data_IF_444958544741
#
_entry.id   IF_444958544741
#
_cell.length_a   1.000
_cell.length_b   1.000
_cell.length_c   1.000
_cell.angle_alpha   90.00
_cell.angle_beta   90.00
_cell.angle_gamma   90.00
#
_symmetry.space_group_name_H-M   'P 1'
#
loop_
_entity.id
_entity.type
_entity.pdbx_description
1 polymer ?
#
# COMPACT_ATOMS: atom_id res chain seq x y z
N UNK A 1 30.98 -5.06 -8.38
CA UNK A 1 31.01 -5.46 -7.00
C UNK A 1 30.32 -6.88 -7.36
N UNK A 2 30.67 -8.03 -6.00
CA UNK A 2 29.80 -8.84 -5.84
C UNK A 2 28.19 -8.45 -5.36
N UNK A 3 28.33 -7.47 -4.70
CA UNK A 3 27.48 -7.25 -3.80
C UNK A 3 26.78 -5.81 -4.18
N UNK A 4 26.37 -5.18 -5.41
CA UNK A 4 26.44 -3.57 -5.30
C UNK A 4 25.07 -3.39 -4.89
N UNK A 5 24.62 -3.08 -3.45
CA UNK A 5 23.13 -2.73 -2.63
C UNK A 5 22.35 -1.85 -3.55
N UNK A 6 21.59 -2.14 -4.32
CA UNK A 6 20.20 -1.47 -4.48
C UNK A 6 19.27 -1.45 -2.95
N UNK A 7 19.64 -0.29 -1.75
CA UNK A 7 18.91 -0.07 -1.02
C UNK A 7 18.08 0.51 -0.99
N UNK A 8 16.85 -0.29 -1.01
CA UNK A 8 15.80 0.21 -1.49
C UNK A 8 15.36 1.34 -0.10
N UNK A 9 14.41 2.41 -0.29
CA UNK A 9 14.30 3.63 0.53
C UNK A 9 13.70 3.42 1.82
N UNK A 10 13.19 2.10 2.11
CA UNK A 10 13.01 1.62 2.97
C UNK A 10 13.78 0.72 4.39
N UNK A 11 14.43 0.75 3.27
CA UNK A 11 15.83 -0.43 4.09
C UNK A 11 17.19 1.04 4.33
N UNK A 12 16.87 2.65 4.58
CA UNK A 12 17.38 3.42 5.19
C UNK A 12 17.63 3.70 6.42
N UNK A 13 16.11 3.33 6.77
CA UNK A 13 16.49 3.69 8.36
C UNK A 13 15.58 2.56 9.14
N UNK A 14 15.99 2.23 10.31
CA UNK A 14 15.37 1.65 11.10
C UNK A 14 13.86 1.54 11.67
N UNK A 15 13.60 2.68 11.81
CA UNK A 15 12.37 3.38 12.06
C UNK A 15 11.28 3.01 11.26
N UNK A 16 11.07 3.20 9.93
CA UNK A 16 10.72 2.81 8.75
C UNK A 16 10.24 1.32 8.99
N UNK A 17 10.86 -0.04 10.23
CA UNK A 17 10.99 -0.85 10.06
C UNK A 17 9.81 -1.30 11.31
N UNK A 18 9.44 -0.08 11.99
CA UNK A 18 7.79 -0.09 13.03
C UNK A 18 7.05 0.17 11.99
N UNK A 19 6.72 1.28 11.48
CA UNK A 19 6.02 1.42 9.97
C UNK A 19 5.67 0.44 9.45
N UNK A 20 6.40 -0.72 9.04
CA UNK A 20 6.02 -1.67 8.42
C UNK A 20 5.44 -2.51 8.92
N UNK A 21 6.17 -3.21 10.45
CA UNK A 21 5.46 -4.17 11.22
C UNK A 21 3.85 -3.45 11.52
N UNK A 22 3.07 -2.25 11.60
CA UNK A 22 2.38 -1.88 11.91
C UNK A 22 1.37 -2.84 10.65
N UNK A 23 1.41 -2.48 9.61
CA UNK A 23 0.78 -2.65 8.29
C UNK A 23 0.69 -4.19 7.96
N UNK A 24 2.23 -5.06 8.50
CA UNK A 24 2.65 -6.37 8.12
C UNK A 24 1.08 -7.18 8.96
N UNK A 25 1.04 -6.07 10.50
CA UNK A 25 -0.14 -6.46 11.65
C UNK A 25 -1.24 -5.81 11.49
N UNK A 26 -2.39 -6.57 10.98
CA UNK A 26 -3.39 -6.11 10.97
C UNK A 26 -4.70 -6.56 12.64
N UNK A 27 -5.09 -5.26 13.04
CA UNK A 27 -6.15 -5.74 14.11
C UNK A 27 -5.34 -7.19 14.79
N UNK A 28 -4.29 -6.90 15.55
CA UNK A 28 -3.20 -7.87 16.64
C UNK A 28 -2.73 -8.92 15.48
N UNK A 29 -3.29 -9.52 14.33
CA UNK A 29 -2.88 -10.60 13.70
C UNK A 29 -1.77 -10.34 12.51
N UNK A 30 -1.21 -11.05 11.94
CA UNK A 30 -0.08 -11.38 10.79
C UNK A 30 -1.86 -11.37 9.75
N UNK A 31 -1.26 -10.12 9.06
CA UNK A 31 -2.04 -9.71 7.43
C UNK A 31 -1.08 -9.88 6.27
N UNK A 32 -0.22 -9.70 5.86
CA UNK A 32 0.25 -9.72 5.12
C UNK A 32 1.47 -11.07 5.13
N UNK A 33 2.02 -11.67 4.28
CA UNK A 33 3.34 -12.58 4.41
C UNK A 33 4.76 -12.08 3.90
N UNK A 34 5.68 -11.74 4.68
CA UNK A 34 6.59 -11.55 4.73
C UNK A 34 6.98 -11.34 2.71
N UNK A 35 6.87 -12.33 2.07
CA UNK A 35 6.85 -12.88 0.64
C UNK A 35 5.79 -11.42 -0.17
N UNK A 36 4.87 -11.11 0.90
CA UNK A 36 3.96 -9.56 -0.25
C UNK A 36 4.62 -8.92 -0.09
N UNK A 37 5.58 -8.32 1.02
CA UNK A 37 6.26 -6.93 1.26
C UNK A 37 7.25 -7.15 -0.32
N UNK A 38 8.30 -8.71 0.09
CA UNK A 38 9.50 -8.24 -1.08
C UNK A 38 8.86 -8.46 -2.42
N UNK A 39 7.58 -8.71 -2.90
CA UNK A 39 6.95 -8.26 -3.61
C UNK A 39 6.75 -6.81 -4.31
N UNK A 40 6.44 -6.17 -3.26
CA UNK A 40 5.56 -4.80 -2.84
C UNK A 40 6.53 -3.76 -3.87
N UNK A 41 6.01 -2.75 -4.53
CA UNK A 41 6.17 -2.23 -5.20
C UNK A 41 6.43 -1.14 -4.27
N UNK A 42 7.58 0.22 -5.01
CA UNK A 42 8.09 1.17 -3.43
C UNK A 42 7.93 2.24 -4.27
N UNK A 43 7.46 3.33 -3.98
CA UNK A 43 7.74 4.46 -4.92
C UNK A 43 7.82 6.01 -3.39
N UNK A 44 8.28 7.15 -3.87
CA UNK A 44 8.35 7.70 -2.87
C UNK A 44 7.33 9.02 -3.01
N UNK A 45 6.91 9.89 -2.34
CA UNK A 45 5.78 10.95 -2.25
C UNK A 45 6.20 11.79 -1.07
N UNK A 46 6.44 13.35 -1.62
CA UNK A 46 5.68 14.37 -0.16
C UNK A 46 4.25 14.39 -0.54
N UNK A 47 3.79 13.79 0.72
CA UNK A 47 2.47 14.08 1.05
C UNK A 47 2.09 14.94 2.10
N UNK A 48 3.10 15.74 3.06
CA UNK A 48 2.71 17.09 3.58
C UNK A 48 3.11 17.74 2.94
N UNK A 49 2.37 18.89 3.36
CA UNK A 49 2.32 20.42 2.80
C UNK A 49 3.34 21.26 4.01
N UNK A 50 3.21 20.96 5.37
CA UNK A 50 4.00 21.54 6.31
C UNK A 50 5.44 21.17 6.67
N UNK A 51 5.64 19.87 6.19
CA UNK A 51 6.81 18.60 7.27
C UNK A 51 8.18 18.99 6.69
N UNK A 52 8.55 19.17 5.15
CA UNK A 52 9.75 19.26 4.64
C UNK A 52 9.48 20.26 3.62
N UNK A 53 11.64 20.69 3.69
CA UNK A 53 11.70 21.44 2.89
C UNK A 53 11.83 20.92 1.57
N UNK A 54 11.95 21.42 0.35
CA UNK A 54 11.67 21.26 -1.50
C UNK A 54 13.08 20.16 -1.32
N UNK A 55 13.98 20.43 -0.72
CA UNK A 55 15.62 19.14 -1.13
C UNK A 55 15.75 18.08 0.22
N UNK A 56 14.39 18.24 0.91
CA UNK A 56 14.30 16.79 2.04
C UNK A 56 13.97 15.93 0.95
N UNK A 57 15.17 15.19 0.63
CA UNK A 57 15.07 13.26 -0.26
C UNK A 57 14.58 12.89 0.67
N UNK A 58 15.47 13.47 2.31
CA UNK A 58 15.39 11.84 2.92
C UNK A 58 14.64 11.33 3.90
N UNK A 59 13.45 12.82 4.05
CA UNK A 59 12.14 12.15 4.52
C UNK A 59 10.97 12.09 3.44
N UNK A 60 11.09 11.59 2.29
CA UNK A 60 9.98 11.49 1.60
C UNK A 60 9.34 10.63 1.78
N UNK A 61 7.83 10.54 2.31
CA UNK A 61 6.58 9.57 2.44
C UNK A 61 6.90 8.01 1.24
N UNK A 62 6.84 6.63 1.72
CA UNK A 62 6.91 5.89 1.15
C UNK A 62 5.64 5.12 1.05
N UNK A 63 5.43 4.72 0.36
CA UNK A 63 4.37 4.22 -0.92
C UNK A 63 4.41 2.66 -0.82
N UNK A 64 3.64 1.70 -0.92
CA UNK A 64 4.04 0.00 -0.61
C UNK A 64 3.00 0.05 -1.72
N UNK A 65 3.23 -0.35 -3.04
CA UNK A 65 2.05 -0.99 -3.82
C UNK A 65 1.91 -2.54 -3.47
N UNK A 66 1.15 -3.06 -2.70
CA UNK A 66 1.21 -4.40 -2.43
C UNK A 66 0.67 -5.70 -3.79
N UNK A 67 1.19 -6.79 -3.67
CA UNK A 67 0.44 -7.78 -5.16
C UNK A 67 -0.55 -7.43 -5.31
N UNK A 68 -1.24 -7.93 -6.45
CA UNK A 68 -2.42 -7.53 -6.63
C UNK A 68 -3.79 -7.84 -5.44
N UNK A 69 -4.89 -7.61 -5.11
CA UNK A 69 -5.97 -8.92 -4.39
C UNK A 69 -6.81 -8.06 -4.34
N UNK A 70 -8.11 -8.88 -4.76
CA UNK A 70 -9.52 -8.80 -5.34
C UNK A 70 -9.70 -7.59 -6.45
N UNK A 71 -9.26 -7.62 -7.58
CA UNK A 71 -8.95 -6.93 -8.35
C UNK A 71 -8.54 -5.79 -8.73
N UNK A 72 -7.67 -5.19 -7.48
CA UNK A 72 -6.87 -4.15 -7.41
C UNK A 72 -5.70 -4.74 -6.47
N UNK A 73 -4.96 -3.39 -5.89
CA UNK A 73 -4.29 -3.16 -4.79
C UNK A 73 -4.56 -2.61 -3.69
N UNK A 74 -4.16 -3.17 -2.96
CA UNK A 74 -3.55 -2.00 -1.17
C UNK A 74 -2.19 -1.31 -1.64
N UNK A 75 -2.74 -0.01 -1.09
CA UNK A 75 -1.22 0.95 -0.99
C UNK A 75 -0.94 0.83 0.29
N UNK A 76 0.11 0.55 0.84
CA UNK A 76 0.34 1.10 2.40
C UNK A 76 1.05 2.11 2.39
N UNK A 77 0.76 3.28 3.48
CA UNK A 77 1.48 4.38 3.42
C UNK A 77 2.22 4.31 4.81
N UNK A 78 3.65 4.97 4.27
CA UNK A 78 4.60 5.32 5.55
C UNK A 78 4.42 6.91 5.33
N UNK A 79 4.70 7.28 6.72
CA UNK A 79 4.60 9.17 6.68
C UNK A 79 5.57 9.27 7.60
N UNK A 80 6.86 9.76 6.85
CA UNK A 80 7.97 10.47 7.20
C UNK A 80 8.06 11.46 7.66
N UNK A 81 9.30 11.94 8.83
CA UNK A 81 9.81 13.48 9.30
C UNK A 81 10.58 13.32 10.03
N UNK A 82 11.80 14.15 9.95
CA UNK A 82 12.82 14.76 10.89
C UNK A 82 12.08 14.36 12.27
N UNK A 83 10.98 14.17 12.94
CA UNK A 83 10.25 14.17 13.77
C UNK A 83 10.41 11.94 13.91
N UNK A 84 10.11 11.28 13.19
CA UNK A 84 10.08 10.04 12.70
C UNK A 84 9.25 10.04 11.99
N UNK A 85 8.80 8.25 12.12
CA UNK A 85 8.47 7.26 10.92
C UNK A 85 6.90 7.08 11.68
N UNK A 86 5.73 6.99 10.72
CA UNK A 86 4.37 6.37 11.56
C UNK A 86 3.75 5.89 10.13
N UNK A 87 2.92 5.17 10.22
CA UNK A 87 2.22 4.37 9.50
C UNK A 87 0.96 5.03 9.25
N UNK A 88 0.81 5.71 7.99
CA UNK A 88 -0.13 6.83 7.40
C UNK A 88 -1.74 5.57 7.03
N UNK A 89 -1.42 4.88 7.44
CA UNK A 89 -2.74 4.27 6.44
C UNK A 89 -3.14 3.14 5.28
N UNK A 90 -3.58 2.57 4.60
CA UNK A 90 -3.70 2.35 3.54
C UNK A 90 -5.02 2.89 2.82
N UNK A 91 -4.64 2.11 1.45
CA UNK A 91 -5.96 2.35 0.78
C UNK A 91 -6.19 1.69 -0.25
N UNK A 92 -7.46 1.65 -0.98
CA UNK A 92 -7.61 0.55 -2.48
C UNK A 92 -7.84 1.09 -3.56
N UNK A 93 -7.46 0.62 -4.50
CA UNK A 93 -7.84 0.82 -6.34
C UNK A 93 -6.58 -0.17 -7.17
N UNK A 94 -6.92 0.12 -8.45
CA UNK A 94 -6.27 -0.65 -9.40
C UNK A 94 -4.92 0.38 -9.63
N UNK A 95 -5.38 1.60 -9.71
CA UNK A 95 -4.09 2.78 -9.54
C UNK A 95 -4.20 3.90 -8.33
N UNK A 96 -2.94 4.60 -7.88
CA UNK A 96 -3.44 5.74 -6.79
C UNK A 96 -2.58 6.82 -7.61
N UNK A 97 -3.44 7.73 -7.70
CA UNK A 97 -3.32 9.37 -8.29
C UNK A 97 -3.07 10.03 -6.13
N UNK A 98 -1.63 11.05 -6.31
CA UNK A 98 -1.77 12.01 -5.89
C UNK A 98 -2.27 13.26 -6.17
N UNK A 99 -3.58 14.12 -5.76
CA UNK A 99 -3.97 14.87 -5.81
C UNK A 99 -3.15 16.18 -5.25
N UNK A 100 -3.79 17.33 -6.16
CA UNK A 100 -3.13 18.82 -5.60
C UNK A 100 -4.04 19.54 -5.01
N UNK A 101 -4.25 18.57 -4.27
CA UNK A 101 -5.05 19.53 -2.88
C UNK A 101 -5.01 18.62 -1.64
N UNK A 102 -4.90 19.48 -0.50
CA UNK A 102 -4.43 19.29 0.30
C UNK A 102 -5.92 19.26 1.57
N UNK A 103 -5.67 18.51 2.94
CA UNK A 103 -6.44 18.56 4.19
C UNK A 103 -5.70 17.94 4.79
N UNK A 104 -6.03 18.53 6.23
CA UNK A 104 -5.06 18.75 7.75
C UNK A 104 -3.83 18.69 7.57
N UNK A 105 -2.94 19.44 6.29
CA UNK A 105 -1.93 19.11 6.42
C UNK A 105 -1.30 18.50 5.07
N UNK A 106 -2.07 17.57 4.12
CA UNK A 106 -1.27 16.10 3.60
C UNK A 106 -2.26 16.50 2.74
N UNK A 107 -1.40 15.98 0.89
CA UNK A 107 -2.39 15.51 -0.25
C UNK A 107 -3.65 14.51 0.09
N UNK A 108 -4.52 15.26 -0.67
CA UNK A 108 -5.85 14.09 -1.09
C UNK A 108 -5.24 12.66 -1.69
N UNK A 109 -5.34 11.49 -1.58
CA UNK A 109 -5.12 10.79 -2.35
C UNK A 109 -6.24 9.72 -3.01
N UNK A 110 -6.34 9.16 -4.23
CA UNK A 110 -7.26 8.75 -4.86
C UNK A 110 -6.85 7.42 -5.24
N UNK A 111 -7.82 6.30 -5.02
CA UNK A 111 -7.83 5.49 -5.63
C UNK A 111 -8.47 5.03 -6.99
N UNK A 112 -8.22 4.80 -7.42
CA UNK A 112 -8.75 4.69 -9.46
C UNK A 112 -9.34 3.60 -9.28
N UNK A 113 -10.59 2.82 -9.47
CA UNK A 113 -11.10 1.64 -9.91
C UNK A 113 -12.47 1.67 -10.61
N UNK A 114 -13.13 0.70 -11.85
CA UNK A 114 -13.87 1.11 -12.38
C UNK A 114 -14.23 2.03 -13.69
N UNK A 115 -13.10 2.69 -13.32
CA UNK A 115 -12.91 4.50 -14.04
C UNK A 115 -13.82 5.61 -12.78
N UNK A 116 -13.75 5.20 -11.96
CA UNK A 116 -14.41 5.71 -10.83
C UNK A 116 -13.16 6.09 -9.53
N UNK A 117 -12.87 7.34 -9.19
CA UNK A 117 -11.84 7.88 -8.09
C UNK A 117 -12.28 7.71 -6.83
N UNK A 118 -11.80 7.28 -6.06
CA UNK A 118 -12.39 6.70 -4.47
C UNK A 118 -11.23 7.77 -3.40
N UNK A 119 -11.77 9.03 -3.21
CA UNK A 119 -10.61 9.48 -2.37
C UNK A 119 -10.72 9.44 -0.81
N UNK A 120 -9.33 9.59 -0.58
CA UNK A 120 -8.55 9.33 0.94
C UNK A 120 -8.01 10.44 1.39
N UNK A 121 -8.57 11.20 2.44
CA UNK A 121 -7.84 12.34 3.11
C UNK A 121 -7.11 12.31 4.57
N UNK A 122 -6.17 12.63 5.05
CA UNK A 122 -5.56 12.14 5.94
C UNK A 122 -6.43 12.83 7.52
N UNK A 123 -6.69 12.26 8.34
CA UNK A 123 -7.32 12.57 9.30
C UNK A 123 -6.85 13.13 10.24
N UNK A 124 -6.16 13.75 11.27
CA UNK A 124 -5.70 14.34 12.64
C UNK A 124 -6.58 13.58 13.64
N UNK A 125 -7.68 13.12 13.54
CA UNK A 125 -7.98 12.55 14.88
C UNK A 125 -7.05 10.59 14.90
N UNK A 126 -6.75 10.43 13.83
CA UNK A 126 -6.80 9.13 13.63
C UNK A 126 -5.56 8.65 13.12
N UNK A 127 -4.84 10.15 12.79
CA UNK A 127 -3.35 10.46 12.17
C UNK A 127 -2.89 8.92 11.23
N UNK A 128 -3.81 8.83 9.85
CA UNK A 128 -4.05 8.29 9.10
C UNK A 128 -4.96 8.96 7.94
N UNK A 129 -4.62 8.25 6.64
CA UNK A 129 -5.62 8.33 5.89
C UNK A 129 -7.01 7.95 5.76
N UNK A 130 -7.81 8.14 5.12
CA UNK A 130 -9.40 7.87 5.85
C UNK A 130 -10.42 7.87 4.37
N UNK A 131 -11.28 7.30 4.19
CA UNK A 131 -12.38 7.18 3.09
C UNK A 131 -13.71 7.42 3.58
N UNK A 132 -14.64 8.55 3.75
CA UNK A 132 -16.13 7.75 3.93
C UNK A 132 -17.04 7.59 2.71
N UNK A 133 -15.66 7.11 1.67
CA UNK A 133 -16.99 6.59 0.59
C UNK A 133 -16.85 5.29 1.17
N UNK A 134 -18.13 3.58 0.95
CA UNK A 134 -17.67 2.68 1.06
C UNK A 134 -16.65 2.00 -0.18
N UNK A 135 -15.50 1.05 0.27
CA UNK A 135 -14.87 0.24 -0.03
C UNK A 135 -15.43 -0.75 -0.99
N UNK A 136 -15.18 -1.53 -2.30
CA UNK A 136 -15.96 -2.62 -3.10
C UNK A 136 -14.77 -3.67 -2.23
N UNK A 137 -13.75 -3.36 -1.04
CA UNK A 137 -13.28 -4.17 -0.41
C UNK A 137 -12.91 -3.43 0.89
N UNK A 138 -12.71 -4.55 2.29
CA UNK A 138 -12.26 -4.69 3.57
C UNK A 138 -11.34 -5.23 3.93
N UNK A 139 -9.92 -4.53 4.16
CA UNK A 139 -8.79 -4.94 4.48
C UNK A 139 -9.53 -6.13 6.00
N UNK A 140 -9.21 -7.35 5.22
CA UNK A 140 -9.50 -8.47 6.26
C UNK A 140 -8.67 -9.76 6.00
N UNK A 141 -8.39 -9.80 7.04
CA UNK A 141 -7.70 -11.23 7.40
C UNK A 141 -7.65 -12.26 6.19
N UNK A 142 -8.92 -12.56 5.60
CA UNK A 142 -9.52 -13.75 4.68
C UNK A 142 -9.23 -13.48 3.37
N UNK A 143 -8.60 -12.26 3.02
CA UNK A 143 -8.40 -12.18 1.62
C UNK A 143 -7.06 -12.62 0.94
N UNK A 144 -6.31 -12.75 1.93
CA UNK A 144 -4.64 -13.18 1.45
C UNK A 144 -4.99 -14.39 1.37
N UNK A 145 -5.43 -15.16 2.30
CA UNK A 145 -5.54 -16.69 2.24
C UNK A 145 -6.54 -17.44 1.12
N UNK A 146 -7.37 -16.58 0.91
CA UNK A 146 -8.09 -16.88 -0.57
C UNK A 146 -7.62 -16.87 -2.09
N UNK A 147 -6.94 -16.34 -2.18
CA UNK A 147 -5.47 -16.28 -3.27
C UNK A 147 -4.47 -16.75 -3.13
N UNK A 148 -4.20 -17.26 -1.69
CA UNK A 148 -3.04 -18.44 -1.87
C UNK A 148 -3.57 -19.75 -2.63
N UNK A 149 -4.33 -19.92 -2.87
CA UNK A 149 -5.37 -21.52 -3.92
C UNK A 149 -4.73 -20.28 -5.48
N UNK A 150 -3.89 -21.53 -5.55
CA UNK A 150 -3.57 -20.94 -7.43
C UNK A 150 -5.16 -21.49 -8.05
N UNK A 151 -5.04 -20.50 -8.74
CA UNK A 151 -6.25 -20.15 -9.55
C UNK A 151 -6.38 -21.86 -10.39
N UNK A 152 -7.27 -22.93 -10.17
CA UNK A 152 -7.48 -24.21 -10.73
C UNK A 152 -7.45 -24.00 -12.48
N UNK A 153 -6.68 -23.68 -12.91
CA UNK A 153 -6.95 -24.12 -14.71
C UNK A 153 -8.16 -24.78 -14.30
N UNK A 154 -9.39 -24.53 -14.84
CA UNK A 154 -10.33 -25.69 -15.43
C UNK A 154 -9.28 -25.87 -17.24
N UNK A 155 -8.36 -26.85 -16.97
CA UNK A 155 -8.22 -27.69 -18.32
C UNK A 155 -10.01 -28.31 -19.07
N UNK A 156 -10.40 -27.48 -19.46
CA UNK A 156 -11.25 -28.04 -19.94
C UNK A 156 -10.16 -29.16 -21.23
N UNK A 157 -10.22 -30.31 -20.98
CA UNK A 157 -10.01 -31.16 -21.99
C UNK A 157 -11.15 -31.37 -23.05
N UNK A 158 -10.74 -31.09 -24.39
CA UNK A 158 -12.07 -31.94 -25.32
C UNK A 158 -12.00 -33.38 -25.42
N UNK A 159 -13.83 -33.33 -25.10
CA UNK A 159 -13.71 -34.82 -25.54
C UNK A 159 -13.76 -34.78 -26.86
N UNK A 160 -13.17 -36.75 -26.85
CA UNK A 160 -13.16 -37.59 -28.08
C UNK A 160 -12.06 -38.21 -27.85
N UNK A 161 -12.89 -39.43 -28.70
CA UNK A 161 -13.91 -40.22 -28.87
C UNK A 161 -13.83 -42.08 -28.45
N UNK A 162 -15.12 -42.52 -27.80
CA UNK A 162 -15.17 -43.67 -27.23
C UNK A 162 -15.11 -44.53 -28.60
N UNK A 163 -14.13 -45.68 -28.29
CA UNK A 163 -13.91 -47.30 -28.62
C UNK A 163 -13.60 -48.23 -27.65
#
# INVERSE_FOLDING_TARGET
MAFEPRIEPYQRADDVGYAVSEFMWFKGRPFYPISALVHAKVAHARLSAEKCDDQDEDNLDILFRMPVVAGGHFFEIVLRSNEGTSYGGWLWGEELEILNEFVNGYRVLAGKFEGRLIRFEYSRRFQRYRTMEPLPVEKSVFLIQREAKPYAVRRDLPAGPAR
#
